data_IF_700538920156
#
_entry.id   IF_700538920156
#
_cell.length_a   1.000
_cell.length_b   1.000
_cell.length_c   1.000
_cell.angle_alpha   90.00
_cell.angle_beta   90.00
_cell.angle_gamma   90.00
#
_symmetry.space_group_name_H-M   'P 1'
#
loop_
_entity.id
_entity.type
_entity.pdbx_description
1 polymer ?
#
# COMPACT_ATOMS: atom_id res chain seq x y z
N UNK A 1 12.22 -25.09 -48.68
CA UNK A 1 12.73 -26.32 -48.99
C UNK A 1 12.12 -27.18 -48.25
N UNK A 2 11.43 -28.20 -47.95
CA UNK A 2 11.17 -29.12 -46.98
C UNK A 2 12.34 -30.17 -47.16
N UNK A 3 12.85 -30.74 -45.84
CA UNK A 3 13.54 -32.05 -45.51
C UNK A 3 13.05 -32.17 -43.97
N UNK A 4 12.51 -33.23 -44.03
CA UNK A 4 12.24 -33.82 -42.74
C UNK A 4 12.69 -35.42 -42.80
N UNK A 5 13.42 -36.42 -41.78
CA UNK A 5 13.58 -36.91 -41.23
C UNK A 5 13.78 -37.33 -39.89
N UNK A 6 12.41 -37.83 -39.40
CA UNK A 6 12.38 -39.30 -38.61
C UNK A 6 13.35 -39.90 -38.30
N UNK A 7 13.54 -41.17 -36.99
CA UNK A 7 12.36 -41.68 -36.62
C UNK A 7 12.76 -42.27 -35.37
N UNK A 8 11.96 -42.58 -34.06
CA UNK A 8 11.33 -43.51 -33.72
C UNK A 8 12.45 -44.19 -32.82
N UNK A 9 11.91 -45.02 -31.42
CA UNK A 9 12.27 -46.31 -30.64
C UNK A 9 13.70 -46.21 -29.98
N UNK A 10 13.55 -46.18 -28.49
CA UNK A 10 12.27 -46.59 -27.42
C UNK A 10 13.71 -47.51 -26.59
N UNK A 11 12.50 -48.14 -25.18
CA UNK A 11 12.73 -48.64 -24.16
C UNK A 11 13.98 -47.90 -22.73
N UNK A 12 13.17 -47.43 -21.91
CA UNK A 12 13.04 -48.93 -20.83
C UNK A 12 14.14 -48.72 -19.42
N UNK A 13 13.63 -48.39 -18.56
CA UNK A 13 13.96 -48.94 -17.26
C UNK A 13 12.88 -48.19 -16.49
N UNK A 14 11.83 -48.84 -16.08
CA UNK A 14 11.14 -49.51 -14.79
C UNK A 14 11.98 -49.44 -13.46
N UNK A 15 11.67 -48.98 -12.62
CA UNK A 15 12.03 -49.63 -11.33
C UNK A 15 11.05 -49.14 -10.34
N UNK A 16 9.59 -50.22 -10.38
CA UNK A 16 9.20 -50.00 -9.12
C UNK A 16 9.85 -50.16 -7.71
N UNK A 17 9.73 -49.58 -7.34
CA UNK A 17 9.45 -49.26 -5.56
C UNK A 17 8.12 -50.36 -4.91
N UNK A 18 8.22 -51.53 -4.79
CA UNK A 18 6.92 -52.10 -3.74
C UNK A 18 7.19 -51.47 -2.12
N UNK A 19 6.03 -51.18 -1.58
CA UNK A 19 5.94 -50.77 -0.12
C UNK A 19 6.45 -51.39 0.78
N UNK A 20 7.41 -51.21 1.73
CA UNK A 20 6.91 -52.34 2.93
C UNK A 20 6.56 -52.09 3.80
N UNK A 21 5.72 -53.43 4.50
CA UNK A 21 4.13 -53.38 5.58
C UNK A 21 5.47 -53.70 6.81
N UNK A 22 5.66 -52.77 7.49
CA UNK A 22 5.90 -52.36 8.46
C UNK A 22 4.89 -51.91 9.57
N UNK A 23 4.56 -52.60 10.46
CA UNK A 23 3.37 -51.72 11.53
C UNK A 23 4.44 -50.91 12.77
N UNK A 24 3.11 -49.95 12.81
CA UNK A 24 4.10 -48.74 13.63
C UNK A 24 2.78 -49.02 14.57
N UNK A 25 3.15 -49.34 15.82
CA UNK A 25 2.11 -49.03 17.17
C UNK A 25 1.92 -47.62 17.78
N UNK A 26 0.81 -47.16 17.56
CA UNK A 26 0.26 -45.76 18.04
C UNK A 26 0.65 -45.29 19.83
N UNK A 27 1.76 -44.41 19.87
CA UNK A 27 1.55 -44.04 21.18
C UNK A 27 0.53 -43.62 21.61
N UNK A 28 0.00 -43.99 22.94
CA UNK A 28 -1.02 -43.83 23.74
C UNK A 28 -1.01 -41.89 23.34
N UNK A 29 -2.34 -41.16 23.69
CA UNK A 29 -1.81 -39.95 23.77
C UNK A 29 -2.41 -39.30 24.77
N UNK A 30 -1.07 -39.20 25.57
CA UNK A 30 -1.28 -37.96 26.71
C UNK A 30 -1.86 -37.28 26.61
N UNK A 31 -2.96 -37.48 27.53
CA UNK A 31 -4.05 -35.81 27.65
C UNK A 31 -3.07 -34.62 28.78
N UNK A 32 -2.04 -33.89 28.72
CA UNK A 32 -2.18 -32.75 29.75
C UNK A 32 -2.81 -31.57 29.86
N UNK A 33 -3.83 -32.10 30.90
CA UNK A 33 -4.62 -30.85 31.08
C UNK A 33 -4.20 -29.54 30.96
N UNK A 34 -4.13 -28.48 29.91
CA UNK A 34 -3.64 -27.12 30.01
C UNK A 34 -4.33 -26.38 30.54
N UNK A 35 -3.55 -25.83 31.58
CA UNK A 35 -4.36 -24.86 32.87
C UNK A 35 -4.71 -23.65 31.88
N UNK A 36 -5.95 -23.31 32.57
CA UNK A 36 -6.30 -21.78 31.45
C UNK A 36 -5.67 -20.80 32.70
N UNK A 37 -4.14 -20.09 31.51
CA UNK A 37 -3.68 -19.14 32.01
C UNK A 37 -4.90 -18.18 32.22
N UNK A 38 -4.96 -17.41 33.05
CA UNK A 38 -5.93 -16.26 33.03
C UNK A 38 -4.97 -14.74 33.07
N UNK A 39 -4.63 -14.54 31.66
CA UNK A 39 -4.30 -13.55 31.13
C UNK A 39 -5.01 -12.55 30.25
N UNK A 40 -6.18 -12.28 30.83
CA UNK A 40 -7.40 -11.45 30.12
C UNK A 40 -6.83 -10.27 31.17
N UNK A 41 -6.22 -9.00 30.83
CA UNK A 41 -5.95 -7.92 31.11
C UNK A 41 -4.81 -7.35 30.42
N UNK A 42 -4.54 -6.55 29.21
CA UNK A 42 -3.36 -6.38 29.03
C UNK A 42 -3.36 -5.64 27.98
N UNK A 43 -4.67 -6.02 26.69
CA UNK A 43 -4.42 -5.17 25.51
C UNK A 43 -5.21 -4.39 25.08
N UNK A 44 -5.74 -3.05 26.00
CA UNK A 44 -6.49 -2.24 25.90
C UNK A 44 -5.89 -0.28 25.83
N UNK A 45 -4.31 -0.68 25.73
CA UNK A 45 -4.19 0.82 26.42
C UNK A 45 -3.18 0.88 24.88
N UNK A 46 -3.13 0.74 24.09
CA UNK A 46 -1.77 0.85 22.99
C UNK A 46 -2.37 1.18 21.48
N UNK A 47 -3.89 1.27 21.57
CA UNK A 47 -4.83 2.36 20.63
C UNK A 47 -5.71 3.33 21.06
N UNK A 48 -5.48 4.26 21.60
CA UNK A 48 -5.27 5.31 21.88
C UNK A 48 -5.16 6.06 20.62
N UNK A 49 -5.69 5.72 18.72
CA UNK A 49 -5.50 6.80 18.45
C UNK A 49 -6.40 8.20 18.76
N UNK A 50 -5.49 9.26 19.11
CA UNK A 50 -5.92 10.30 19.42
C UNK A 50 -6.75 10.58 17.80
N UNK A 51 -7.83 10.98 18.22
CA UNK A 51 -9.19 11.69 17.22
C UNK A 51 -8.62 12.48 16.60
N UNK A 52 -7.86 12.96 15.49
CA UNK A 52 -7.44 13.64 14.85
C UNK A 52 -8.88 14.35 14.06
N UNK A 53 -8.97 15.67 14.34
CA UNK A 53 -10.01 16.65 13.46
C UNK A 53 -9.80 16.47 11.94
N UNK A 54 -10.80 16.38 10.98
CA UNK A 54 -10.76 16.41 9.95
C UNK A 54 -9.56 17.48 9.21
N UNK A 55 -9.90 18.68 9.97
CA UNK A 55 -9.03 19.42 9.56
C UNK A 55 -7.11 19.44 10.18
N UNK A 56 -6.84 18.38 11.07
CA UNK A 56 -5.95 18.38 11.70
C UNK A 56 -5.30 16.78 10.64
N UNK A 57 -5.86 16.50 10.23
CA UNK A 57 -5.84 15.33 9.22
C UNK A 57 -5.30 16.15 7.87
N UNK A 58 -6.01 16.73 7.27
CA UNK A 58 -5.77 17.28 6.04
C UNK A 58 -4.37 18.62 6.43
N UNK A 59 -4.56 18.86 7.15
CA UNK A 59 -2.63 19.57 7.49
C UNK A 59 -1.87 19.19 7.94
N UNK A 60 -1.82 17.69 8.52
CA UNK A 60 -0.67 16.98 8.22
C UNK A 60 -0.78 16.29 6.94
N UNK A 61 -1.27 15.91 6.38
CA UNK A 61 -1.46 15.29 4.95
C UNK A 61 -0.35 16.57 4.32
N UNK A 62 -0.45 18.22 4.11
CA UNK A 62 0.12 19.16 3.91
C UNK A 62 1.49 18.86 3.74
N UNK A 63 1.96 18.98 5.63
CA UNK A 63 3.19 18.91 5.99
C UNK A 63 3.87 17.62 5.49
N UNK A 64 3.43 16.60 5.29
CA UNK A 64 3.98 15.48 4.79
C UNK A 64 4.45 15.78 2.82
N UNK A 65 3.53 16.33 2.32
CA UNK A 65 4.12 16.93 1.21
C UNK A 65 4.68 17.73 0.81
N UNK A 66 5.22 18.68 1.85
CA UNK A 66 6.01 20.11 1.97
C UNK A 66 7.26 18.83 2.26
N UNK A 67 7.60 18.22 2.87
CA UNK A 67 8.74 17.08 3.37
C UNK A 67 9.30 16.55 2.16
N UNK A 68 8.29 15.69 1.65
CA UNK A 68 8.80 14.75 0.41
C UNK A 68 9.12 16.05 -0.71
N UNK A 69 8.60 17.31 -1.07
CA UNK A 69 9.32 18.06 -1.72
C UNK A 69 10.88 18.70 -1.52
N UNK A 70 10.67 18.74 -0.22
CA UNK A 70 11.95 19.06 0.68
C UNK A 70 12.93 18.16 0.17
N UNK A 71 12.79 16.71 0.55
CA UNK A 71 13.72 15.75 0.56
C UNK A 71 14.22 15.27 -1.31
N UNK A 72 13.28 15.54 -2.21
CA UNK A 72 13.52 15.58 -3.48
C UNK A 72 13.81 16.55 -3.67
N UNK A 73 13.94 17.95 -3.43
CA UNK A 73 15.09 18.96 -4.20
C UNK A 73 15.98 18.78 -3.56
N UNK A 74 16.62 18.11 -2.14
CA UNK A 74 18.07 18.20 -1.68
C UNK A 74 18.42 16.99 -2.40
N UNK A 75 17.94 15.60 -2.55
CA UNK A 75 18.28 14.57 -3.22
C UNK A 75 18.69 15.28 -5.23
N UNK A 76 17.88 16.02 -5.40
CA UNK A 76 18.17 16.70 -6.90
C UNK A 76 19.66 17.85 -6.33
N UNK A 77 19.55 18.23 -6.03
CA UNK A 77 21.05 18.93 -5.94
C UNK A 77 22.10 18.44 -5.25
N UNK A 78 21.88 16.95 -4.36
CA UNK A 78 23.55 16.61 -4.91
C UNK A 78 23.41 15.26 -5.58
N UNK A 79 22.66 14.96 -6.62
CA UNK A 79 22.61 14.04 -7.98
C UNK A 79 22.89 12.77 -7.60
N UNK A 80 21.55 12.52 -6.33
CA UNK A 80 21.10 11.18 -5.96
C UNK A 80 19.44 10.69 -6.85
N UNK A 81 20.21 10.41 -8.15
CA UNK A 81 18.74 9.72 -8.58
C UNK A 81 18.00 8.65 -7.81
N UNK A 82 18.27 8.02 -7.15
CA UNK A 82 17.45 6.78 -6.46
C UNK A 82 16.82 7.52 -5.59
N UNK A 83 17.12 8.59 -4.65
CA UNK A 83 16.77 9.25 -3.85
C UNK A 83 15.43 9.95 -4.36
N UNK A 84 15.82 10.99 -5.77
CA UNK A 84 14.96 11.77 -6.34
C UNK A 84 13.93 10.62 -6.38
N UNK A 85 13.67 9.62 -7.65
CA UNK A 85 12.87 9.04 -7.56
C UNK A 85 11.56 8.06 -6.51
N UNK A 86 12.68 8.24 -5.34
CA UNK A 86 11.79 7.32 -4.20
C UNK A 86 11.00 8.68 -4.06
N UNK A 87 11.41 10.02 -3.37
CA UNK A 87 10.44 11.09 -2.72
C UNK A 87 9.98 11.78 -3.91
N UNK A 88 9.92 11.51 -5.21
CA UNK A 88 8.85 12.08 -6.16
C UNK A 88 7.35 11.21 -6.31
N UNK A 89 8.04 9.63 -5.73
CA UNK A 89 7.26 8.98 -6.06
C UNK A 89 6.59 9.10 -4.50
N UNK A 90 6.80 9.24 -3.45
CA UNK A 90 5.82 9.23 -2.35
C UNK A 90 4.90 10.86 -2.38
N UNK A 91 6.03 11.61 -2.75
CA UNK A 91 4.90 12.98 -3.04
C UNK A 91 4.02 12.56 -3.90
N UNK A 92 4.10 12.39 -4.92
CA UNK A 92 2.96 11.78 -6.10
C UNK A 92 1.41 10.88 -5.01
N UNK A 93 2.53 9.73 -4.93
CA UNK A 93 1.22 9.03 -3.91
C UNK A 93 0.33 10.09 -3.26
N UNK A 94 0.90 11.47 -1.76
CA UNK A 94 0.35 11.73 -1.13
C UNK A 94 -0.63 12.86 -1.71
N UNK A 95 0.04 13.50 -3.07
CA UNK A 95 -0.46 14.65 -3.14
C UNK A 95 -2.20 13.69 -3.99
N UNK A 96 -1.90 12.56 -4.84
CA UNK A 96 -3.64 11.74 -5.61
C UNK A 96 -3.68 11.56 -4.39
N UNK A 97 -3.31 10.64 -3.32
CA UNK A 97 -4.42 10.41 -2.26
C UNK A 97 -5.50 11.49 -1.64
N UNK A 98 -4.54 12.77 -1.17
CA UNK A 98 -5.06 13.58 -0.53
C UNK A 98 -6.36 15.13 -1.67
N UNK A 99 -5.64 14.98 -3.10
CA UNK A 99 -6.84 15.81 -3.69
C UNK A 99 -8.28 14.77 -4.00
N UNK A 100 -8.13 13.33 -4.10
CA UNK A 100 -9.52 12.57 -3.94
C UNK A 100 -10.37 12.53 -2.44
N UNK A 101 -9.43 12.50 -1.33
CA UNK A 101 -9.75 12.84 -0.19
C UNK A 101 -10.79 14.20 0.02
N UNK A 102 -10.53 15.18 -0.22
CA UNK A 102 -10.77 16.83 -0.26
C UNK A 102 -12.12 16.21 -1.25
N UNK A 103 -12.20 15.80 -2.78
CA UNK A 103 -13.32 15.73 -3.49
C UNK A 103 -14.24 15.10 -3.09
N UNK A 104 -14.29 13.61 -2.63
CA UNK A 104 -15.04 13.03 -1.68
C UNK A 104 -15.91 13.54 -0.52
N UNK A 105 -14.81 13.98 0.29
CA UNK A 105 -15.46 14.73 1.94
C UNK A 105 -15.22 15.66 2.25
N UNK A 106 -14.33 16.40 1.70
CA UNK A 106 -13.68 18.20 1.58
C UNK A 106 -15.01 19.00 1.49
N UNK A 107 -14.91 18.83 -0.07
CA UNK A 107 -15.69 19.71 -1.17
C UNK A 107 -17.27 19.44 -0.81
N UNK A 108 -17.89 18.50 -0.62
CA UNK A 108 -19.12 17.70 -0.03
C UNK A 108 -19.74 18.87 0.69
N UNK A 109 -19.06 18.58 2.31
CA UNK A 109 -18.93 19.16 3.25
C UNK A 109 -18.83 20.96 3.73
N UNK A 110 -17.98 21.70 2.55
CA UNK A 110 -17.86 22.77 2.36
C UNK A 110 -19.14 23.66 1.35
N UNK A 111 -19.52 22.66 0.45
CA UNK A 111 -20.76 23.03 -0.14
C UNK A 111 -22.03 22.99 0.41
N UNK A 112 -22.22 22.52 1.34
CA UNK A 112 -23.42 21.69 2.31
C UNK A 112 -23.20 23.01 3.58
N UNK A 113 -21.82 23.01 4.07
CA UNK A 113 -21.72 24.29 5.54
C UNK A 113 -21.54 25.54 5.39
N UNK A 114 -21.35 26.08 3.68
CA UNK A 114 -20.61 27.43 3.72
C UNK A 114 -21.39 27.63 1.87
N UNK A 115 -22.52 26.79 1.64
CA UNK A 115 -23.22 27.16 0.88
C UNK A 115 -22.50 27.73 -0.41
N UNK A 116 -23.15 29.08 -1.13
CA UNK A 116 -22.47 29.35 -2.26
C UNK A 116 -20.66 29.32 -2.43
N UNK A 117 -20.48 29.97 -1.23
CA UNK A 117 -19.14 30.11 -1.00
C UNK A 117 -18.35 29.25 -0.97
N UNK A 118 -18.98 28.15 -0.28
CA UNK A 118 -18.01 26.55 -0.54
C UNK A 118 -17.87 26.02 -1.72
N UNK A 119 -18.84 25.87 -2.60
CA UNK A 119 -19.20 25.95 -4.05
C UNK A 119 -18.00 26.12 -4.35
N UNK A 120 -18.05 27.49 -4.75
CA UNK A 120 -16.58 28.57 -5.30
C UNK A 120 -15.73 28.23 -4.87
N UNK A 121 -14.90 28.29 -3.40
CA UNK A 121 -14.11 27.62 -2.98
C UNK A 121 -13.44 25.85 -3.56
N UNK A 122 -14.51 25.07 -3.36
CA UNK A 122 -14.10 23.86 -4.10
C UNK A 122 -13.87 23.96 -5.82
N UNK A 123 -14.75 24.32 -6.44
CA UNK A 123 -14.63 24.36 -7.89
C UNK A 123 -13.24 25.68 -8.39
N UNK A 124 -12.63 26.20 -7.06
CA UNK A 124 -11.63 26.60 -7.51
C UNK A 124 -10.60 25.39 -7.25
N UNK A 125 -10.23 25.39 -6.19
CA UNK A 125 -9.65 23.86 -5.76
C UNK A 125 -9.16 22.59 -6.44
N UNK A 126 -10.60 22.54 -7.12
CA UNK A 126 -11.13 21.17 -8.33
C UNK A 126 -9.72 22.05 -9.50
N UNK A 127 -10.02 23.09 -9.85
CA UNK A 127 -8.96 23.93 -11.25
C UNK A 127 -7.58 23.23 -11.11
N UNK A 128 -7.14 23.74 -9.62
CA UNK A 128 -6.26 24.09 -9.06
C UNK A 128 -5.31 22.74 -9.31
N UNK A 129 -6.43 21.40 -8.78
CA UNK A 129 -6.00 20.43 -8.60
C UNK A 129 -5.27 20.03 -9.84
N UNK A 130 -6.39 20.15 -10.98
CA UNK A 130 -6.17 19.59 -12.24
C UNK A 130 -4.67 20.16 -13.14
N UNK A 131 -4.44 21.50 -13.08
CA UNK A 131 -2.95 22.07 -13.15
C UNK A 131 -1.90 20.96 -12.57
N UNK A 132 -2.16 21.12 -11.08
CA UNK A 132 -0.95 20.65 -10.01
C UNK A 132 -1.00 19.09 -10.34
N UNK A 133 -1.66 18.27 -10.24
CA UNK A 133 -1.85 17.04 -10.62
C UNK A 133 -0.67 16.67 -12.29
N UNK A 134 -1.15 17.37 -12.99
CA UNK A 134 -0.42 17.41 -14.39
C UNK A 134 0.70 17.85 -14.23
N UNK A 135 1.09 18.90 -13.59
CA UNK A 135 2.48 19.22 -13.12
C UNK A 135 3.40 18.33 -12.46
N UNK A 136 2.79 16.96 -11.17
CA UNK A 136 3.47 16.43 -10.99
C UNK A 136 3.56 15.44 -11.51
N UNK A 137 2.59 15.09 -12.96
CA UNK A 137 3.01 13.89 -13.45
C UNK A 137 4.10 14.43 -14.88
N UNK A 138 4.20 15.34 -15.00
CA UNK A 138 5.20 15.80 -15.94
C UNK A 138 6.86 15.96 -15.20
N UNK A 139 6.73 15.76 -13.78
CA UNK A 139 8.03 15.45 -13.26
C UNK A 139 8.30 14.04 -13.28
N UNK A 140 7.55 13.21 -13.42
CA UNK A 140 7.98 11.76 -13.74
C UNK A 140 8.37 11.23 -14.88
N UNK A 141 8.28 11.96 -16.27
CA UNK A 141 8.70 11.93 -17.33
C UNK A 141 10.13 12.44 -17.66
#
# INVERSE_FOLDING_TARGET
MQSSLTSSVGDAIGVGLKPPAQGITLPALRTTALKPTQALLGLSLAYRRTMKTLTEVIKDDHEEMYEYHDQYERARRHGDVDAQARWIRQLTWEVARHAVGEEIVVYPLMEEHLGNKGRQLADHDREDHLVRTLHVAVLLK
#
